data_IF_214697051179
#
_entry.id   IF_214697051179
#
_cell.length_a   1.000
_cell.length_b   1.000
_cell.length_c   1.000
_cell.angle_alpha   90.00
_cell.angle_beta   90.00
_cell.angle_gamma   90.00
#
_symmetry.space_group_name_H-M   'P 1'
#
loop_
_entity.id
_entity.type
_entity.pdbx_description
1 polymer ?
#
# COMPACT_ATOMS: atom_id res chain seq x y z
N UNK A 1 6.38 -13.68 15.86
CA UNK A 1 5.59 -14.64 14.66
C UNK A 1 4.66 -13.53 14.00
N UNK A 2 4.24 -13.26 13.08
CA UNK A 2 3.47 -12.56 12.14
C UNK A 2 2.48 -13.06 12.22
N UNK A 3 1.10 -12.10 12.09
CA UNK A 3 -0.32 -12.78 12.11
C UNK A 3 -0.80 -12.77 10.64
N UNK A 4 0.08 -13.70 9.41
CA UNK A 4 0.01 -13.85 8.48
C UNK A 4 -1.48 -13.69 7.62
N UNK A 5 -2.23 -14.99 8.56
CA UNK A 5 -3.49 -14.69 7.62
C UNK A 5 -4.39 -13.17 8.06
N UNK A 6 -4.36 -12.57 9.16
CA UNK A 6 -4.55 -11.30 9.35
C UNK A 6 -4.35 -10.34 8.06
N UNK A 7 -2.83 -10.40 8.39
CA UNK A 7 -1.93 -9.81 6.92
C UNK A 7 -2.76 -9.38 5.53
N UNK A 8 -2.82 -11.03 5.36
CA UNK A 8 -3.59 -11.26 3.78
C UNK A 8 -4.71 -11.00 3.46
N UNK A 9 -5.67 -11.52 4.74
CA UNK A 9 -7.23 -10.40 4.92
C UNK A 9 -6.89 -9.33 4.59
N UNK A 10 -5.94 -8.23 5.54
CA UNK A 10 -5.98 -7.30 5.53
C UNK A 10 -6.01 -6.13 4.32
N UNK A 11 -5.01 -7.29 3.26
CA UNK A 11 -4.36 -6.69 2.17
C UNK A 11 -5.19 -6.68 0.84
N UNK A 12 -5.85 -7.63 0.78
CA UNK A 12 -7.19 -8.39 0.14
C UNK A 12 -8.62 -6.86 0.32
N UNK A 13 -8.63 -6.67 1.38
CA UNK A 13 -9.76 -5.43 1.43
C UNK A 13 -8.65 -4.05 1.07
N UNK A 14 -7.68 -4.31 1.63
CA UNK A 14 -6.97 -2.75 1.25
C UNK A 14 -6.88 -2.49 -0.29
N UNK A 15 -6.56 -4.01 -1.24
CA UNK A 15 -5.84 -3.92 -2.35
C UNK A 15 -7.52 -3.36 -3.12
N UNK A 16 -9.10 -4.24 -2.75
CA UNK A 16 -10.03 -3.39 -3.01
C UNK A 16 -10.70 -2.08 -3.08
N UNK A 17 -10.06 -1.53 -1.93
CA UNK A 17 -10.44 -0.18 -1.60
C UNK A 17 -9.12 0.49 -2.57
N UNK A 18 -8.21 0.34 -2.50
CA UNK A 18 -7.17 0.74 -3.49
C UNK A 18 -7.33 0.75 -5.03
N UNK A 19 -8.38 -0.45 -5.55
CA UNK A 19 -8.63 -0.42 -6.62
C UNK A 19 -9.80 0.09 -7.01
N UNK A 20 -10.66 0.61 -6.19
CA UNK A 20 -11.97 1.05 -6.13
C UNK A 20 -11.50 2.11 -6.40
N UNK A 21 -10.69 3.16 -5.76
CA UNK A 21 -10.26 4.36 -5.52
C UNK A 21 -9.73 4.69 -6.73
N UNK A 22 -8.73 4.01 -7.11
CA UNK A 22 -7.98 4.45 -8.50
C UNK A 22 -9.63 4.38 -10.03
N UNK A 23 -10.77 3.43 -9.42
CA UNK A 23 -11.38 3.50 -10.88
C UNK A 23 -12.07 4.72 -10.52
N UNK A 24 -12.29 4.95 -9.15
CA UNK A 24 -13.12 6.33 -9.13
C UNK A 24 -12.56 7.88 -9.42
N UNK A 25 -11.22 7.59 -9.06
CA UNK A 25 -10.16 8.43 -10.03
C UNK A 25 -9.85 8.72 -10.95
N UNK A 26 -9.92 7.55 -11.61
CA UNK A 26 -9.88 7.44 -13.31
C UNK A 26 -11.51 7.77 -13.75
N UNK A 27 -12.22 7.64 -13.00
CA UNK A 27 -13.69 8.19 -13.78
C UNK A 27 -13.76 9.85 -13.60
N UNK A 28 -13.47 10.16 -12.27
CA UNK A 28 -13.15 11.75 -12.17
C UNK A 28 -12.57 12.35 -12.81
N UNK A 29 -11.46 11.92 -13.38
CA UNK A 29 -10.24 12.42 -14.28
C UNK A 29 -10.59 12.66 -15.32
N UNK A 30 -11.71 12.16 -16.62
CA UNK A 30 -12.05 11.88 -17.39
C UNK A 30 -13.25 13.43 -17.73
N UNK A 31 -13.53 13.75 -16.93
CA UNK A 31 -13.77 15.03 -16.48
C UNK A 31 -13.77 16.35 -16.89
N UNK A 32 -11.80 16.18 -16.51
CA UNK A 32 -11.17 16.93 -17.34
C UNK A 32 -10.45 17.10 -18.78
N UNK A 33 -10.86 17.78 -19.26
CA UNK A 33 -11.06 18.12 -20.76
C UNK A 33 -9.59 18.13 -21.35
N UNK A 34 -8.64 18.38 -20.80
CA UNK A 34 -6.99 17.77 -21.07
C UNK A 34 -6.52 17.02 -20.44
N UNK A 35 -6.79 15.97 -19.53
CA UNK A 35 -6.75 14.77 -19.17
C UNK A 35 -7.52 13.89 -19.73
N UNK A 36 -8.62 13.89 -19.70
CA UNK A 36 -9.79 12.51 -19.77
C UNK A 36 -9.68 12.17 -21.42
N UNK A 37 -9.58 13.21 -22.43
CA UNK A 37 -9.50 12.58 -23.90
C UNK A 37 -7.52 12.26 -24.29
N UNK A 38 -6.73 12.66 -23.97
CA UNK A 38 -5.42 11.45 -23.92
C UNK A 38 -5.24 10.29 -23.37
N UNK A 39 -5.99 10.70 -21.71
CA UNK A 39 -5.98 9.13 -21.03
C UNK A 39 -6.93 8.30 -21.98
N UNK A 40 -8.15 8.88 -22.19
CA UNK A 40 -9.24 7.71 -22.74
C UNK A 40 -8.93 7.40 -24.48
N UNK A 41 -8.27 7.83 -25.16
CA UNK A 41 -7.84 7.50 -26.05
C UNK A 41 -6.77 6.14 -26.11
N UNK A 42 -5.62 6.43 -25.16
CA UNK A 42 -4.80 5.47 -25.29
C UNK A 42 -4.73 4.15 -24.56
N UNK A 43 -5.77 4.60 -23.24
CA UNK A 43 -6.25 3.60 -22.21
C UNK A 43 -7.01 2.41 -22.98
N UNK A 44 -8.03 3.26 -23.51
CA UNK A 44 -9.01 2.15 -24.04
C UNK A 44 -9.11 1.72 -25.42
N UNK A 45 -8.30 2.41 -26.06
CA UNK A 45 -7.94 1.75 -27.15
C UNK A 45 -6.53 0.65 -26.85
N UNK A 46 -6.05 0.34 -26.17
CA UNK A 46 -4.75 -0.25 -25.82
C UNK A 46 -5.32 -1.95 -25.37
N UNK A 47 -5.85 -1.79 -24.28
CA UNK A 47 -6.50 -2.92 -23.47
C UNK A 47 -7.89 -3.14 -23.57
N UNK A 48 -8.08 -4.69 -24.25
CA UNK A 48 -9.30 -5.27 -24.46
C UNK A 48 -10.22 -5.29 -22.83
N UNK A 49 -11.31 -5.32 -22.50
CA UNK A 49 -11.52 -5.56 -21.31
C UNK A 49 -11.19 -6.98 -20.70
N UNK A 50 -10.83 -8.00 -20.96
CA UNK A 50 -9.98 -9.26 -20.76
C UNK A 50 -8.75 -8.54 -19.96
N UNK A 51 -7.90 -7.99 -20.64
CA UNK A 51 -6.70 -7.19 -19.87
C UNK A 51 -6.97 -6.19 -17.97
N UNK A 52 -7.59 -5.69 -18.42
CA UNK A 52 -8.00 -4.72 -17.36
C UNK A 52 -8.65 -5.49 -16.30
N UNK A 53 -9.41 -6.93 -16.34
CA UNK A 53 -10.09 -7.55 -15.77
C UNK A 53 -9.10 -8.29 -14.82
N UNK A 54 -7.85 -8.88 -15.57
CA UNK A 54 -6.43 -9.41 -15.48
C UNK A 54 -5.52 -8.24 -14.80
N UNK A 55 -5.54 -7.13 -15.00
CA UNK A 55 -4.49 -6.05 -14.21
C UNK A 55 -5.57 -5.76 -12.88
N UNK A 56 -6.44 -5.69 -12.66
CA UNK A 56 -7.26 -6.07 -11.69
C UNK A 56 -7.04 -7.10 -10.61
N UNK A 57 -7.18 -8.22 -10.95
CA UNK A 57 -6.91 -9.17 -10.02
C UNK A 57 -5.48 -9.35 -10.26
N UNK A 58 -4.41 -8.77 -11.03
CA UNK A 58 -2.92 -9.00 -10.28
C UNK A 58 -3.02 -7.86 -9.41
N UNK A 59 -3.74 -6.52 -9.03
CA UNK A 59 -3.53 -5.52 -8.39
C UNK A 59 -3.39 -6.23 -6.63
N UNK A 60 -4.84 -6.89 -6.86
CA UNK A 60 -5.19 -7.51 -5.30
C UNK A 60 -4.59 -8.36 -5.50
N UNK A 61 -3.83 -9.60 -6.41
CA UNK A 61 -3.03 -10.30 -5.51
C UNK A 61 -1.98 -10.08 -5.21
N UNK A 62 -1.56 -8.64 -5.99
CA UNK A 62 0.06 -8.33 -5.44
C UNK A 62 -0.26 -7.45 -4.52
N UNK A 63 -1.07 -6.57 -3.99
CA UNK A 63 -1.46 -6.07 -2.76
C UNK A 63 -1.71 -6.93 -1.47
N UNK A 64 -2.44 -8.19 -1.74
CA UNK A 64 -2.40 -9.22 -0.55
C UNK A 64 -0.85 -9.68 -0.04
N UNK A 65 0.06 -9.81 -1.29
CA UNK A 65 1.67 -10.34 -0.91
C UNK A 65 2.12 -8.94 -0.38
N UNK A 66 1.78 -7.79 -0.93
CA UNK A 66 2.46 -6.79 -0.63
C UNK A 66 2.25 -6.58 1.40
N UNK A 67 1.01 -6.67 1.66
CA UNK A 67 0.38 -6.16 2.81
C UNK A 67 1.11 -7.35 3.86
N UNK A 68 1.37 -8.37 3.67
CA UNK A 68 2.71 -9.12 4.14
C UNK A 68 4.02 -8.45 4.73
N UNK A 69 4.61 -7.69 4.01
CA UNK A 69 5.83 -6.69 4.06
C UNK A 69 5.29 -5.60 5.08
N UNK A 70 3.87 -5.36 4.55
CA UNK A 70 3.73 -4.39 5.94
C UNK A 70 2.98 -4.96 7.72
N UNK A 71 3.37 -6.33 7.48
CA UNK A 71 2.86 -6.92 8.56
C UNK A 71 4.29 -6.74 9.01
N UNK A 72 5.14 -6.97 8.36
CA UNK A 72 6.65 -6.64 8.98
C UNK A 72 7.32 -5.97 9.11
N UNK A 73 6.86 -4.86 8.22
CA UNK A 73 7.45 -3.18 8.99
C UNK A 73 6.61 -3.13 10.60
N UNK A 74 5.29 -3.44 10.60
CA UNK A 74 4.40 -2.94 11.84
C UNK A 74 5.22 -3.95 13.16
N UNK A 75 5.81 -5.28 12.38
CA UNK A 75 6.26 -6.28 13.81
C UNK A 75 7.65 -5.71 14.33
N UNK A 76 8.49 -5.76 13.13
CA UNK A 76 10.13 -5.25 13.03
C UNK A 76 10.70 -3.72 13.04
N UNK A 77 10.06 -2.92 12.67
CA UNK A 77 10.40 -1.86 12.27
C UNK A 77 9.86 -1.18 13.34
N UNK A 78 8.19 -0.47 12.87
CA UNK A 78 7.55 0.36 13.73
C UNK A 78 7.03 -0.08 15.10
N UNK A 79 7.41 -1.38 15.31
CA UNK A 79 6.50 -2.01 16.68
C UNK A 79 4.93 -1.55 16.88
N UNK A 80 4.66 -0.89 16.13
CA UNK A 80 2.92 -0.20 16.27
C UNK A 80 2.27 -0.28 14.53
N UNK A 81 0.92 -0.33 14.38
CA UNK A 81 0.09 -0.66 14.08
C UNK A 81 -0.81 0.36 13.84
N UNK A 82 -1.60 0.81 12.88
CA UNK A 82 -2.85 1.79 13.22
C UNK A 82 -2.93 2.39 12.06
N UNK A 83 -3.90 3.06 11.67
CA UNK A 83 -4.53 3.83 10.53
C UNK A 83 -3.00 4.45 9.59
N UNK A 84 -2.91 5.64 10.85
CA UNK A 84 -1.84 6.35 11.10
C UNK A 84 -0.28 6.16 10.35
N UNK A 85 0.20 5.26 10.75
CA UNK A 85 1.36 4.20 10.87
C UNK A 85 1.12 4.06 9.39
N UNK A 86 0.03 3.28 8.98
CA UNK A 86 -0.55 2.57 7.65
C UNK A 86 -0.13 3.89 6.64
N UNK A 87 -0.74 4.67 6.89
CA UNK A 87 -0.85 5.35 5.85
C UNK A 87 0.07 6.16 5.85
N UNK A 88 1.27 6.84 6.95
CA UNK A 88 2.98 6.97 6.46
C UNK A 88 3.64 5.86 5.98
N UNK A 89 3.56 4.68 6.09
CA UNK A 89 4.35 3.44 5.43
C UNK A 89 3.93 3.59 3.92
N UNK A 90 2.41 3.70 3.95
CA UNK A 90 1.78 3.77 2.49
C UNK A 90 2.58 4.86 1.97
N UNK A 91 2.52 6.33 2.23
CA UNK A 91 3.30 7.29 1.67
C UNK A 91 4.57 6.38 1.48
N UNK A 92 5.85 6.90 2.06
CA UNK A 92 7.19 5.84 1.63
C UNK A 92 6.81 4.87 1.03
N UNK A 93 6.25 3.79 0.65
CA UNK A 93 5.81 2.94 -0.68
C UNK A 93 6.09 3.26 -1.56
N UNK A 94 4.98 4.43 -1.74
CA UNK A 94 4.91 5.29 -3.16
C UNK A 94 6.02 6.15 -3.61
N UNK A 95 6.94 6.22 -2.44
CA UNK A 95 8.34 7.54 -2.79
C UNK A 95 9.10 6.08 -3.13
N UNK A 96 9.26 5.26 -2.38
CA UNK A 96 10.44 4.51 -2.98
C UNK A 96 9.90 3.72 -4.84
N UNK A 97 8.29 3.62 -4.71
CA UNK A 97 8.64 3.01 -6.21
C UNK A 97 8.72 4.17 -6.88
N UNK A 98 8.17 5.61 -7.14
CA UNK A 98 8.65 6.71 -7.17
C UNK A 98 9.93 6.48 -7.81
N UNK A 99 10.81 6.67 -6.58
CA UNK A 99 11.90 6.46 -6.75
C UNK A 99 13.04 5.33 -7.71
N UNK A 100 12.06 4.47 -7.22
CA UNK A 100 12.73 3.02 -8.34
C UNK A 100 12.72 3.15 -9.58
N UNK A 101 11.25 3.69 -9.95
CA UNK A 101 10.73 3.68 -11.13
C UNK A 101 11.94 4.39 -12.29
N UNK A 102 12.09 5.93 -11.53
CA UNK A 102 12.90 7.18 -12.19
C UNK A 102 14.39 6.45 -12.13
N UNK A 103 14.97 5.76 -11.36
CA UNK A 103 16.03 4.67 -11.14
C UNK A 103 16.15 3.84 -12.23
N UNK A 104 15.23 3.11 -12.09
CA UNK A 104 14.83 2.41 -13.73
C UNK A 104 15.26 3.10 -15.15
N UNK A 105 14.20 4.10 -14.83
CA UNK A 105 14.11 4.74 -16.60
C UNK A 105 15.93 5.13 -16.63
N UNK A 106 16.22 5.71 -15.71
CA UNK A 106 17.65 6.37 -16.04
C UNK A 106 19.15 5.43 -16.57
N UNK A 107 19.13 3.95 -15.61
CA UNK A 107 20.04 3.18 -15.72
C UNK A 107 19.80 1.94 -16.70
N UNK A 108 18.49 1.80 -16.52
CA UNK A 108 17.85 0.85 -17.90
C UNK A 108 17.05 1.48 -19.17
N UNK A 109 17.14 2.20 -19.67
CA UNK A 109 16.23 3.00 -20.51
C UNK A 109 15.86 1.61 -21.97
N UNK A 110 16.97 1.06 -22.32
CA UNK A 110 16.37 0.27 -23.15
C UNK A 110 15.09 -1.08 -22.69
N UNK A 111 15.07 -1.78 -21.41
CA UNK A 111 13.94 -1.99 -20.49
C UNK A 111 12.49 -1.02 -19.93
N UNK A 112 13.14 -0.13 -19.76
CA UNK A 112 11.73 1.02 -19.56
C UNK A 112 11.27 1.09 -20.90
N UNK A 113 11.78 1.14 -22.15
CA UNK A 113 10.69 1.25 -23.09
C UNK A 113 10.43 0.36 -23.58
N UNK A 114 11.12 -1.31 -23.22
CA UNK A 114 10.68 -2.39 -23.79
C UNK A 114 9.39 -2.52 -22.13
N UNK A 115 9.31 -2.56 -21.17
CA UNK A 115 7.71 -2.36 -20.62
C UNK A 115 7.07 -1.82 -20.68
N UNK A 116 6.59 -0.64 -21.82
CA UNK A 116 6.44 -0.39 -22.58
C UNK A 116 5.03 0.37 -21.63
N UNK A 117 5.49 0.92 -20.23
CA UNK A 117 5.20 1.55 -19.65
C UNK A 117 5.29 2.69 -19.97
N UNK A 118 4.05 3.29 -20.44
CA UNK A 118 4.56 4.89 -20.74
C UNK A 118 4.49 5.67 -19.54
N UNK A 119 5.51 5.59 -18.52
CA UNK A 119 5.74 6.07 -17.45
C UNK A 119 5.36 7.43 -16.76
N UNK A 120 5.59 8.04 -18.52
CA UNK A 120 5.45 9.71 -18.97
C UNK A 120 3.82 9.56 -18.25
N UNK A 121 2.75 8.80 -18.54
CA UNK A 121 1.56 9.46 -18.47
C UNK A 121 1.41 9.52 -16.81
N UNK A 122 1.78 8.50 -16.19
CA UNK A 122 1.92 8.32 -14.35
C UNK A 122 2.81 9.48 -14.00
N UNK A 123 4.03 10.34 -14.60
CA UNK A 123 4.37 11.37 -14.05
C UNK A 123 4.33 12.78 -14.54
N UNK A 124 3.43 12.92 -15.72
CA UNK A 124 3.33 13.88 -16.41
C UNK A 124 2.46 15.20 -15.43
N UNK A 125 1.75 14.55 -15.12
CA UNK A 125 0.83 15.31 -14.07
C UNK A 125 0.67 15.20 -12.58
N UNK A 126 0.60 16.48 -12.60
CA UNK A 126 0.46 16.21 -10.72
C UNK A 126 -0.57 15.69 -10.36
N UNK A 127 -1.81 15.63 -10.66
CA UNK A 127 -2.67 14.99 -10.36
C UNK A 127 -3.17 13.38 -10.30
N UNK A 128 -2.04 12.76 -11.66
CA UNK A 128 -1.71 11.86 -11.26
C UNK A 128 -0.63 11.01 -9.96
N UNK A 129 0.01 11.76 -10.02
CA UNK A 129 1.01 11.54 -8.89
C UNK A 129 0.27 11.62 -7.44
N UNK A 130 -0.31 12.44 -7.07
CA UNK A 130 -1.32 12.92 -6.49
C UNK A 130 -2.01 11.63 -5.88
N UNK A 131 -2.76 11.25 -6.94
CA UNK A 131 -3.65 9.80 -7.10
C UNK A 131 -3.29 8.89 -6.78
N UNK A 132 -1.47 8.68 -7.48
CA UNK A 132 -0.74 7.59 -7.19
C UNK A 132 -0.34 7.44 -5.40
N UNK A 133 0.16 8.14 -5.38
CA UNK A 133 -0.09 8.70 -3.55
C UNK A 133 -0.98 8.43 -2.81
N UNK A 134 -2.03 8.86 -3.39
CA UNK A 134 -3.22 8.75 -2.68
C UNK A 134 -3.64 7.20 -2.46
N UNK A 135 -3.70 6.86 -3.92
CA UNK A 135 -4.08 5.18 -3.30
C UNK A 135 -3.10 4.15 -2.50
N UNK A 136 -1.68 4.80 -2.72
CA UNK A 136 -0.69 3.82 -1.63
C UNK A 136 -1.41 4.42 -0.08
N UNK A 137 -1.16 5.74 0.06
CA UNK A 137 -1.25 6.24 1.40
C UNK A 137 -3.10 5.15 2.15
N UNK A 138 -3.87 5.58 1.08
CA UNK A 138 -5.34 4.22 1.58
C UNK A 138 -5.38 2.71 1.96
N UNK A 139 -4.68 2.25 0.80
CA UNK A 139 -4.15 1.30 0.98
C UNK A 139 -3.07 0.55 2.55
N UNK A 140 -2.29 1.77 2.29
CA UNK A 140 -1.11 1.32 3.89
C UNK A 140 -2.43 1.63 4.91
N UNK A 141 -3.28 2.77 4.97
CA UNK A 141 -4.09 2.84 6.25
C UNK A 141 -5.19 1.90 6.63
N UNK A 142 -5.74 1.34 5.60
CA UNK A 142 -6.18 0.32 5.58
C UNK A 142 -5.67 -1.04 6.30
N UNK A 143 -4.47 -1.33 5.66
CA UNK A 143 -3.64 -2.36 6.36
C UNK A 143 -3.79 -2.20 7.55
N UNK A 144 -2.87 -0.94 8.16
CA UNK A 144 -2.43 -0.41 9.21
C UNK A 144 -3.40 -0.58 10.04
N UNK A 145 -4.60 -0.27 9.89
CA UNK A 145 -5.97 -0.54 11.05
C UNK A 145 -6.38 -2.41 10.72
N UNK A 146 -6.52 -2.68 9.70
CA UNK A 146 -7.25 -4.05 9.91
C UNK A 146 -6.18 -5.01 10.27
N UNK A 147 -4.93 -4.88 10.55
CA UNK A 147 -3.54 -5.75 10.61
C UNK A 147 -3.85 -6.01 12.72
N UNK A 148 -4.53 -4.75 13.34
CA UNK A 148 -4.68 -4.96 14.38
C UNK A 148 -3.31 -4.55 14.94
N UNK A 149 -3.16 -4.82 16.94
CA UNK A 149 -1.84 -4.93 17.41
C UNK A 149 -1.03 -5.70 17.07
N UNK A 150 0.52 -4.72 17.08
CA UNK A 150 2.12 -6.39 16.97
C UNK A 150 1.62 -7.03 18.06
N UNK A 151 2.33 -8.24 18.07
CA UNK A 151 2.60 -9.16 18.83
C UNK A 151 3.33 -8.51 20.15
N UNK A 152 4.40 -7.94 19.90
CA UNK A 152 5.72 -7.17 20.48
C UNK A 152 4.68 -6.68 21.96
N UNK A 153 3.81 -5.71 21.15
CA UNK A 153 3.03 -4.80 22.33
C UNK A 153 2.66 -5.39 23.30
N UNK A 154 1.61 -6.53 22.86
CA UNK A 154 0.90 -7.48 23.68
C UNK A 154 1.42 -8.86 24.50
N UNK A 155 2.72 -8.87 24.27
CA UNK A 155 3.68 -9.38 25.13
C UNK A 155 4.17 -8.65 26.60
N UNK A 156 4.39 -7.17 25.75
CA UNK A 156 4.93 -6.59 27.19
C UNK A 156 3.68 -5.84 28.07
N UNK A 157 2.65 -5.83 27.36
CA UNK A 157 1.57 -5.50 28.28
C UNK A 157 0.79 -6.71 29.21
N UNK A 158 1.22 -8.27 29.02
CA UNK A 158 1.30 -9.08 29.45
C UNK A 158 2.37 -9.50 30.75
N UNK A 159 3.36 -8.80 30.82
CA UNK A 159 4.77 -9.05 31.51
C UNK A 159 4.39 -7.87 32.42
N UNK A 160 3.44 -6.73 32.13
CA UNK A 160 2.93 -5.80 33.37
C UNK A 160 2.34 -6.55 34.01
N UNK A 161 1.31 -6.98 33.36
CA UNK A 161 -0.06 -7.57 34.08
C UNK A 161 0.64 -8.84 35.29
N UNK A 162 1.88 -9.60 34.69
CA UNK A 162 2.33 -10.99 35.56
C UNK A 162 3.04 -9.84 37.17
N UNK A 163 3.68 -8.82 36.44
CA UNK A 163 4.59 -8.15 37.61
C UNK A 163 3.22 -7.55 38.75
N UNK A 164 2.23 -7.45 38.15
CA UNK A 164 1.13 -6.68 38.80
C UNK A 164 -0.13 -7.64 39.88
N UNK A 165 0.31 -9.15 39.10
CA UNK A 165 -0.40 -10.34 40.19
C UNK A 165 0.47 -11.01 40.62
N UNK A 166 1.70 -10.81 40.92
CA UNK A 166 2.76 -10.77 41.60
C UNK A 166 3.31 -9.97 42.48
N UNK A 167 3.00 -9.00 43.26
CA UNK A 167 3.54 -7.99 44.35
C UNK A 167 4.78 -8.61 45.18
N UNK A 168 5.96 -9.04 44.62
CA UNK A 168 6.73 -9.25 45.40
C UNK A 168 6.80 -8.39 46.81
N UNK A 169 6.52 -8.86 47.62
CA UNK A 169 6.65 -8.64 48.97
C UNK A 169 7.79 -7.48 49.43
N UNK A 170 7.71 -6.61 49.71
CA UNK A 170 9.09 -6.22 49.95
C UNK A 170 9.32 -6.76 51.45
N UNK A 171 10.29 -7.80 51.34
CA UNK A 171 11.07 -7.88 52.73
C UNK A 171 11.21 -7.45 53.98
N UNK A 172 10.62 -7.73 54.81
CA UNK A 172 10.28 -6.96 56.29
C UNK A 172 11.52 -7.14 56.48
N UNK A 173 12.31 -5.64 56.45
CA UNK A 173 13.74 -5.48 57.58
C UNK A 173 12.66 -5.40 59.11
#
# INVERSE_FOLDING_TARGET
MIKLGRALAAGAVASLAAVALAITGWWLMRFEPAVGEAMRRDMLAMLPLPAWIAAGVAAVIGGTVLAALYALAFELVTRRSGWLIGAALGAAHAAAVWLGIGLLAWWLPALAQRVGVELSLLFNSLAAVLAFVAVQVVYGAVVGWLYGTPRHRADAKSLVTWRELFPMEKGAE
#
